data_IF_331452708186
#
_entry.id   IF_331452708186
#
_cell.length_a   1.000
_cell.length_b   1.000
_cell.length_c   1.000
_cell.angle_alpha   90.00
_cell.angle_beta   90.00
_cell.angle_gamma   90.00
#
_symmetry.space_group_name_H-M   'P 1'
#
loop_
_entity.id
_entity.type
_entity.pdbx_description
1 polymer ?
#
# COMPACT_ATOMS: atom_id res chain seq x y z
N UNK A 1 3.22 -21.66 -19.50
CA UNK A 1 1.99 -22.63 -19.82
C UNK A 1 0.95 -21.59 -19.58
N UNK A 2 0.28 -20.50 -18.93
CA UNK A 2 -0.85 -20.12 -18.49
C UNK A 2 -0.79 -18.78 -19.76
N UNK A 3 0.25 -17.92 -19.13
CA UNK A 3 0.88 -17.14 -20.02
C UNK A 3 0.63 -17.17 -21.83
N UNK A 4 1.33 -18.38 -22.29
CA UNK A 4 1.40 -19.06 -23.72
C UNK A 4 -0.42 -18.90 -23.85
N UNK A 5 -1.06 -19.45 -23.44
CA UNK A 5 -2.54 -19.73 -23.67
C UNK A 5 -3.19 -18.78 -24.22
N UNK A 6 -3.32 -17.77 -23.05
CA UNK A 6 -3.74 -16.26 -23.38
C UNK A 6 -2.67 -15.22 -24.66
N UNK A 7 -1.78 -15.53 -24.90
CA UNK A 7 -1.02 -15.21 -25.77
C UNK A 7 -1.38 -15.45 -27.07
N UNK A 8 -1.64 -16.79 -27.20
CA UNK A 8 -2.40 -17.68 -28.23
C UNK A 8 -3.90 -17.29 -28.93
N UNK A 9 -4.67 -16.85 -27.79
CA UNK A 9 -5.92 -16.40 -27.89
C UNK A 9 -6.11 -15.53 -28.68
N UNK A 10 -4.82 -14.31 -27.91
CA UNK A 10 -4.85 -12.67 -28.65
C UNK A 10 -4.46 -12.82 -29.73
N UNK A 11 -3.48 -13.55 -30.18
CA UNK A 11 -3.01 -13.37 -31.69
C UNK A 11 -3.84 -13.61 -32.32
N UNK A 12 -5.22 -14.52 -32.19
CA UNK A 12 -6.06 -14.15 -33.88
C UNK A 12 -6.97 -13.39 -33.55
N UNK A 13 -7.00 -12.55 -32.66
CA UNK A 13 -7.93 -11.46 -32.23
C UNK A 13 -6.51 -10.38 -33.13
N UNK A 14 -5.58 -10.25 -32.57
CA UNK A 14 -4.43 -9.28 -32.99
C UNK A 14 -4.24 -9.24 -34.85
N UNK A 15 -4.61 -10.47 -35.42
CA UNK A 15 -4.31 -10.70 -36.68
C UNK A 15 -5.43 -10.34 -37.52
N UNK A 16 -6.82 -10.63 -36.56
CA UNK A 16 -8.29 -10.09 -37.61
C UNK A 16 -7.99 -8.73 -37.27
N UNK A 17 -7.83 -8.05 -36.32
CA UNK A 17 -7.79 -6.29 -36.25
C UNK A 17 -7.36 -5.60 -37.09
N UNK A 18 -5.68 -6.14 -37.90
CA UNK A 18 -4.98 -5.25 -38.51
C UNK A 18 -4.06 -3.96 -37.52
N UNK A 19 -4.81 -3.90 -36.15
CA UNK A 19 -4.34 -2.71 -35.94
C UNK A 19 -3.19 -2.96 -35.19
N UNK A 20 -1.90 -2.01 -35.78
CA UNK A 20 -0.59 -1.85 -35.22
C UNK A 20 0.01 -1.79 -33.70
N UNK A 21 -1.08 -1.21 -33.39
CA UNK A 21 -0.67 -0.60 -31.67
C UNK A 21 -1.27 -2.20 -31.26
N UNK A 22 -2.20 -2.92 -31.61
CA UNK A 22 -2.58 -4.63 -30.55
C UNK A 22 -1.12 -5.39 -31.25
N UNK A 23 -1.04 -5.72 -32.31
CA UNK A 23 0.31 -5.67 -32.88
C UNK A 23 1.74 -5.50 -32.21
N UNK A 24 1.96 -4.25 -32.11
CA UNK A 24 3.23 -3.83 -31.26
C UNK A 24 2.93 -4.49 -29.96
N UNK A 25 1.44 -4.22 -29.01
CA UNK A 25 1.26 -4.77 -27.70
C UNK A 25 1.80 -6.13 -27.56
N UNK A 26 1.16 -7.26 -28.58
CA UNK A 26 1.68 -8.55 -28.19
C UNK A 26 2.82 -9.08 -28.97
N UNK A 27 3.43 -8.41 -29.69
CA UNK A 27 5.08 -9.04 -29.97
C UNK A 27 5.78 -8.05 -28.58
N UNK A 28 5.20 -7.51 -27.78
CA UNK A 28 5.82 -7.08 -26.82
C UNK A 28 5.77 -8.10 -25.80
N UNK A 29 4.43 -8.20 -25.09
CA UNK A 29 4.21 -9.38 -24.69
C UNK A 29 4.92 -11.03 -24.76
N UNK A 30 4.86 -11.14 -26.25
CA UNK A 30 5.77 -12.55 -26.45
C UNK A 30 7.39 -12.12 -25.87
N UNK A 31 7.93 -10.75 -26.50
CA UNK A 31 9.39 -10.98 -26.20
C UNK A 31 9.30 -10.61 -24.50
N UNK A 32 8.55 -10.38 -23.80
CA UNK A 32 8.92 -10.51 -22.74
C UNK A 32 8.64 -12.31 -21.87
N UNK A 33 7.32 -13.04 -22.56
CA UNK A 33 7.45 -14.44 -22.10
C UNK A 33 8.80 -15.24 -23.00
N UNK A 34 9.56 -14.78 -23.86
CA UNK A 34 10.58 -15.61 -24.19
C UNK A 34 12.01 -15.01 -22.85
N UNK A 35 12.00 -13.52 -22.68
CA UNK A 35 12.60 -14.09 -21.64
C UNK A 35 12.78 -14.27 -20.80
N UNK A 36 11.84 -13.90 -19.88
CA UNK A 36 11.43 -14.88 -19.13
C UNK A 36 11.80 -16.66 -18.89
N UNK A 37 11.65 -17.26 -20.19
CA UNK A 37 12.01 -18.52 -19.90
C UNK A 37 13.32 -18.73 -21.18
N UNK A 38 14.33 -17.77 -20.54
CA UNK A 38 15.31 -17.69 -21.43
C UNK A 38 16.07 -17.75 -22.71
N UNK A 39 14.85 -17.21 -23.33
CA UNK A 39 14.80 -17.25 -25.13
C UNK A 39 15.71 -15.99 -25.17
N UNK A 40 16.50 -15.05 -24.97
CA UNK A 40 16.85 -13.89 -25.41
C UNK A 40 16.42 -13.98 -27.17
N UNK A 41 17.33 -14.56 -27.91
CA UNK A 41 17.28 -14.24 -29.23
C UNK A 41 15.93 -14.11 -29.66
N UNK A 42 15.07 -15.35 -29.39
CA UNK A 42 13.72 -14.80 -29.65
C UNK A 42 12.89 -13.69 -29.43
N UNK A 43 13.32 -13.46 -27.97
CA UNK A 43 12.44 -12.21 -27.03
C UNK A 43 12.93 -10.78 -27.86
N UNK A 44 14.26 -10.84 -28.82
CA UNK A 44 14.86 -9.81 -29.22
C UNK A 44 13.88 -9.82 -30.82
N UNK A 45 13.78 -10.85 -31.44
CA UNK A 45 12.92 -10.58 -32.40
C UNK A 45 11.71 -10.08 -32.13
N UNK A 46 11.13 -10.64 -31.33
CA UNK A 46 9.81 -9.88 -30.92
C UNK A 46 9.57 -8.86 -30.05
N UNK A 47 10.42 -8.18 -29.78
CA UNK A 47 10.76 -7.02 -28.93
C UNK A 47 11.07 -5.82 -30.23
N UNK A 48 12.30 -6.77 -31.41
CA UNK A 48 12.20 -5.45 -32.56
C UNK A 48 10.97 -5.23 -33.35
N UNK A 49 10.07 -5.98 -33.65
CA UNK A 49 9.07 -6.07 -34.21
C UNK A 49 8.09 -5.49 -33.59
N UNK A 50 7.82 -5.19 -31.69
CA UNK A 50 6.86 -4.09 -31.21
C UNK A 50 7.10 -2.97 -30.83
N UNK A 51 8.55 -3.01 -31.08
CA UNK A 51 9.12 -1.59 -31.52
C UNK A 51 9.06 -0.38 -32.38
N UNK A 52 9.11 -1.82 -33.71
CA UNK A 52 9.26 -0.90 -35.36
C UNK A 52 7.73 -0.76 -35.37
N UNK A 53 6.38 -1.61 -34.55
CA UNK A 53 5.03 -0.97 -34.71
C UNK A 53 4.54 -0.21 -34.17
N UNK A 54 5.42 0.54 -32.48
CA UNK A 54 5.36 1.48 -32.33
C UNK A 54 5.28 2.90 -32.66
N UNK A 55 7.24 2.81 -33.21
CA UNK A 55 7.19 3.75 -34.41
C UNK A 55 6.39 4.23 -35.57
N UNK A 56 6.57 3.51 -35.93
CA UNK A 56 5.11 3.61 -37.09
C UNK A 56 4.55 4.23 -36.56
N UNK A 57 3.40 3.61 -35.53
CA UNK A 57 2.34 4.82 -34.68
C UNK A 57 2.54 5.49 -33.82
N UNK A 58 3.85 5.99 -34.13
CA UNK A 58 4.61 7.39 -33.34
C UNK A 58 3.95 7.38 -31.64
N UNK A 59 3.93 5.96 -31.25
CA UNK A 59 3.57 5.53 -29.58
C UNK A 59 4.82 5.89 -28.90
N UNK A 60 5.61 6.88 -29.08
CA UNK A 60 6.59 7.23 -28.28
C UNK A 60 6.52 6.41 -26.80
N UNK A 61 5.90 6.71 -25.99
CA UNK A 61 6.15 6.30 -24.83
C UNK A 61 6.24 5.05 -25.00
N UNK A 62 5.29 3.76 -25.35
CA UNK A 62 5.49 2.21 -25.56
C UNK A 62 6.66 1.67 -26.50
N UNK A 63 6.93 2.93 -27.37
CA UNK A 63 8.45 2.79 -27.68
C UNK A 63 9.58 2.80 -26.84
N UNK A 64 9.71 3.51 -25.80
CA UNK A 64 10.49 3.58 -25.11
C UNK A 64 10.80 2.52 -23.96
N UNK A 65 9.18 1.84 -23.54
CA UNK A 65 8.91 1.01 -22.55
C UNK A 65 9.26 -0.16 -23.31
N UNK A 66 9.14 -0.82 -24.64
CA UNK A 66 9.70 -2.22 -25.00
C UNK A 66 11.65 -2.18 -25.53
N UNK A 67 11.94 -0.87 -25.72
CA UNK A 67 13.31 -0.81 -25.75
C UNK A 67 14.09 -1.09 -24.27
N UNK A 68 13.44 -0.93 -23.03
CA UNK A 68 13.77 -1.39 -21.91
C UNK A 68 14.19 -2.77 -21.78
N UNK A 69 12.73 -3.47 -22.48
CA UNK A 69 12.90 -4.96 -22.80
C UNK A 69 13.91 -5.69 -23.76
N UNK A 70 14.21 -4.76 -24.95
CA UNK A 70 15.02 -5.07 -26.09
C UNK A 70 16.19 -5.19 -25.78
N UNK A 71 16.85 -3.83 -24.91
CA UNK A 71 18.20 -3.40 -23.93
C UNK A 71 18.36 -4.88 -23.62
N UNK A 72 17.57 -5.72 -22.64
CA UNK A 72 18.23 -5.94 -21.60
C UNK A 72 17.85 -7.71 -22.47
N UNK A 73 16.92 -8.01 -23.50
CA UNK A 73 16.93 -9.09 -24.56
C UNK A 73 18.65 -9.17 -25.35
N UNK A 74 18.95 -8.09 -25.47
CA UNK A 74 20.41 -7.58 -26.56
C UNK A 74 21.23 -8.53 -25.50
N UNK A 75 21.54 -7.30 -24.21
CA UNK A 75 22.59 -7.99 -23.67
C UNK A 75 22.67 -9.60 -22.96
N UNK A 76 20.96 -10.40 -23.16
CA UNK A 76 21.20 -11.84 -22.55
C UNK A 76 21.71 -12.57 -23.59
N UNK A 77 21.77 -11.64 -25.02
CA UNK A 77 22.73 -12.46 -25.96
C UNK A 77 23.47 -12.07 -26.52
N UNK A 78 24.29 -11.34 -25.53
CA UNK A 78 25.34 -11.14 -25.58
C UNK A 78 25.85 -9.94 -26.79
N UNK A 79 24.94 -9.43 -27.00
CA UNK A 79 25.00 -7.91 -27.65
C UNK A 79 24.75 -6.64 -27.18
N UNK A 80 26.06 -5.98 -26.78
CA UNK A 80 26.01 -4.89 -25.57
C UNK A 80 25.81 -4.09 -26.34
N UNK A 81 26.23 -3.76 -27.54
CA UNK A 81 25.97 -2.41 -28.44
C UNK A 81 24.96 -2.24 -28.89
N UNK A 82 24.09 -3.43 -29.21
CA UNK A 82 22.32 -2.89 -29.35
C UNK A 82 21.72 -3.14 -27.79
N UNK A 83 22.36 -3.37 -26.90
CA UNK A 83 21.78 -3.20 -25.93
C UNK A 83 21.82 -1.60 -25.10
N UNK A 84 23.12 -1.47 -25.21
CA UNK A 84 23.66 0.32 -25.31
C UNK A 84 22.73 1.17 -25.77
N UNK A 85 22.47 1.11 -27.42
CA UNK A 85 21.45 1.71 -28.03
C UNK A 85 20.57 1.74 -27.92
N UNK A 86 19.82 0.66 -27.39
CA UNK A 86 18.17 0.64 -26.83
C UNK A 86 18.14 1.22 -25.91
N UNK A 87 18.81 1.34 -24.92
CA UNK A 87 18.61 2.15 -23.56
C UNK A 87 18.95 3.51 -24.18
N UNK A 88 19.80 4.08 -24.97
CA UNK A 88 20.06 5.42 -25.36
C UNK A 88 18.70 6.06 -25.83
N UNK A 89 18.57 5.12 -26.82
CA UNK A 89 16.96 5.83 -27.45
C UNK A 89 15.83 5.74 -26.14
N UNK A 90 15.63 5.18 -25.36
CA UNK A 90 14.75 4.46 -24.29
C UNK A 90 14.99 6.10 -23.71
N UNK A 91 15.94 6.26 -23.42
CA UNK A 91 16.12 7.59 -22.21
C UNK A 91 15.96 8.91 -23.06
N UNK A 92 16.54 8.86 -24.08
CA UNK A 92 16.47 10.31 -25.17
C UNK A 92 14.68 10.63 -25.56
N UNK A 93 13.81 9.34 -25.39
CA UNK A 93 12.26 9.47 -25.41
C UNK A 93 11.82 9.90 -23.65
N UNK A 94 12.04 9.17 -22.85
CA UNK A 94 12.26 9.82 -21.45
C UNK A 94 12.04 11.18 -21.35
N UNK A 95 13.18 11.49 -21.90
CA UNK A 95 13.98 12.90 -21.50
C UNK A 95 13.01 13.87 -22.37
N UNK A 96 12.39 13.62 -23.55
CA UNK A 96 11.46 14.34 -24.18
C UNK A 96 9.62 14.57 -23.75
N UNK A 97 9.88 13.35 -22.64
CA UNK A 97 8.26 13.07 -21.98
C UNK A 97 8.27 13.75 -20.53
N UNK A 98 9.52 14.19 -20.72
CA UNK A 98 9.57 15.02 -18.77
C UNK A 98 9.97 14.12 -17.66
N UNK A 99 11.02 13.25 -18.25
CA UNK A 99 11.53 12.33 -17.50
C UNK A 99 10.90 11.04 -17.19
N UNK A 100 11.90 9.96 -16.42
CA UNK A 100 11.99 9.00 -16.32
C UNK A 100 10.57 8.33 -16.01
N UNK A 101 9.41 8.76 -15.18
CA UNK A 101 8.41 8.68 -14.40
C UNK A 101 7.74 7.17 -15.60
N UNK A 102 7.42 7.49 -16.73
CA UNK A 102 7.13 6.42 -17.73
C UNK A 102 7.27 5.23 -17.90
N UNK A 103 8.62 5.13 -17.25
CA UNK A 103 9.41 3.96 -17.44
C UNK A 103 9.47 2.94 -16.45
N UNK A 104 8.88 3.74 -15.03
CA UNK A 104 9.61 3.28 -14.09
C UNK A 104 8.83 1.97 -13.58
N UNK A 105 7.74 1.50 -14.22
CA UNK A 105 7.11 0.30 -13.94
C UNK A 105 8.01 -0.78 -14.58
N UNK A 106 8.33 -0.11 -15.91
CA UNK A 106 8.99 -1.74 -16.75
C UNK A 106 10.58 -1.71 -15.85
N UNK A 107 11.23 -0.54 -15.47
CA UNK A 107 12.01 -1.04 -14.76
C UNK A 107 12.19 -1.33 -14.11
N UNK A 108 11.48 -1.49 -12.75
CA UNK A 108 10.59 -2.38 -11.90
C UNK A 108 11.03 -3.85 -12.07
N UNK A 109 10.04 -3.86 -13.39
CA UNK A 109 10.10 -5.53 -13.64
C UNK A 109 11.51 -6.14 -14.08
N UNK A 110 12.48 -4.82 -14.92
CA UNK A 110 13.76 -5.31 -14.98
C UNK A 110 15.04 -5.33 -14.18
N UNK A 111 14.48 -4.55 -13.09
CA UNK A 111 15.34 -4.58 -12.06
C UNK A 111 16.83 -5.50 -11.78
N UNK A 112 16.67 -6.76 -12.08
CA UNK A 112 17.53 -8.01 -11.95
C UNK A 112 18.08 -8.25 -12.68
N UNK A 113 17.93 -7.56 -14.34
CA UNK A 113 18.98 -7.54 -15.08
C UNK A 113 19.41 -6.29 -15.44
N UNK A 114 18.72 -5.43 -15.04
CA UNK A 114 19.53 -3.69 -15.59
C UNK A 114 20.50 -3.84 -14.49
N UNK A 115 20.77 -3.99 -13.58
CA UNK A 115 21.53 -4.04 -12.21
C UNK A 115 22.65 -4.97 -13.02
N UNK A 116 22.92 -5.76 -13.29
CA UNK A 116 23.64 -6.35 -13.75
C UNK A 116 24.38 -6.28 -14.93
N UNK A 117 23.56 -5.39 -15.58
CA UNK A 117 24.31 -4.38 -17.14
C UNK A 117 25.90 -3.92 -17.10
N UNK A 118 26.87 -4.28 -17.63
CA UNK A 118 28.20 -3.73 -18.07
C UNK A 118 28.37 -2.67 -18.78
N UNK A 119 27.76 -1.41 -18.49
CA UNK A 119 27.37 -0.22 -19.50
C UNK A 119 28.37 0.76 -19.42
N UNK A 120 28.42 1.44 -20.45
CA UNK A 120 29.40 2.84 -20.62
C UNK A 120 29.22 3.94 -19.64
N UNK A 121 30.21 4.24 -19.17
CA UNK A 121 30.14 5.08 -17.72
C UNK A 121 28.98 6.17 -17.23
N UNK A 122 28.63 6.97 -18.56
CA UNK A 122 28.00 7.84 -18.87
C UNK A 122 25.99 7.19 -18.73
N UNK A 123 26.09 5.91 -19.37
CA UNK A 123 24.74 5.24 -19.53
C UNK A 123 24.44 4.22 -18.63
N UNK A 124 25.95 3.60 -17.81
CA UNK A 124 25.64 3.28 -16.24
C UNK A 124 24.94 3.75 -15.19
N UNK A 125 25.23 5.58 -15.46
CA UNK A 125 24.66 6.35 -14.47
C UNK A 125 23.00 6.37 -14.73
N UNK A 126 22.77 6.93 -15.91
CA UNK A 126 21.38 6.87 -16.11
C UNK A 126 20.59 5.94 -15.61
N UNK A 127 21.07 4.74 -15.75
CA UNK A 127 20.53 3.36 -14.91
C UNK A 127 20.52 3.20 -13.47
N UNK A 128 21.29 3.65 -13.35
CA UNK A 128 21.54 3.62 -11.51
C UNK A 128 20.35 4.56 -11.37
N UNK A 129 20.48 5.91 -11.95
CA UNK A 129 19.47 6.98 -11.68
C UNK A 129 17.79 6.71 -11.94
N UNK A 130 17.86 6.17 -12.98
CA UNK A 130 16.34 4.87 -12.98
C UNK A 130 16.21 4.15 -11.75
N UNK A 131 16.76 3.46 -11.77
CA UNK A 131 16.77 2.32 -10.51
C UNK A 131 16.97 3.37 -9.12
N UNK A 132 17.36 3.92 -8.91
CA UNK A 132 17.32 4.54 -7.66
C UNK A 132 15.44 5.60 -7.21
N UNK A 133 15.07 6.08 -8.79
CA UNK A 133 14.02 6.44 -9.08
C UNK A 133 12.92 5.08 -8.77
N UNK A 134 12.79 4.29 -8.94
CA UNK A 134 12.33 3.17 -9.10
C UNK A 134 12.33 2.60 -7.92
N UNK A 135 13.05 2.60 -6.78
CA UNK A 135 13.58 2.29 -5.54
C UNK A 135 12.51 3.04 -4.69
N UNK A 136 12.39 4.53 -4.98
CA UNK A 136 11.57 5.66 -4.27
C UNK A 136 10.80 5.24 -4.46
N UNK A 137 9.87 5.47 -5.74
CA UNK A 137 8.45 5.01 -6.66
C UNK A 137 7.94 3.84 -5.84
N UNK A 138 8.59 2.47 -5.24
CA UNK A 138 8.23 1.32 -4.77
C UNK A 138 7.92 1.44 -3.36
N UNK A 139 8.99 2.37 -2.90
CA UNK A 139 8.49 2.32 -1.24
C UNK A 139 7.26 3.61 -1.19
N UNK A 140 7.03 4.90 -1.81
CA UNK A 140 5.45 4.95 -2.14
C UNK A 140 4.48 4.69 -2.66
N UNK A 141 4.61 3.91 -2.97
CA UNK A 141 3.62 3.13 -4.11
C UNK A 141 2.55 2.18 -2.92
N UNK A 142 2.83 1.67 -1.40
CA UNK A 142 1.69 1.56 -0.38
C UNK A 142 1.03 2.62 -0.03
N UNK A 143 1.89 4.13 0.15
CA UNK A 143 0.95 4.99 0.23
C UNK A 143 -0.35 5.80 -0.63
N UNK A 144 0.53 5.95 -1.62
CA UNK A 144 -0.32 6.13 -3.03
C UNK A 144 -1.61 5.32 -2.92
N UNK A 145 -1.54 4.54 -2.94
CA UNK A 145 -2.36 3.05 -3.32
C UNK A 145 -3.35 3.41 -2.33
N UNK A 146 -2.99 3.55 -0.85
CA UNK A 146 -3.74 3.50 0.33
C UNK A 146 -4.45 5.41 -0.09
N UNK A 147 -4.22 6.01 -0.24
CA UNK A 147 -4.75 7.34 -0.89
C UNK A 147 -5.99 7.33 -2.00
N UNK A 148 -5.41 6.70 -3.12
CA UNK A 148 -6.04 6.39 -4.21
C UNK A 148 -7.71 5.69 -3.62
N UNK A 149 -7.30 5.01 -2.96
CA UNK A 149 -8.40 3.81 -1.94
C UNK A 149 -9.59 4.54 -1.42
N UNK A 150 -8.68 5.64 -0.33
CA UNK A 150 -9.61 6.49 -0.13
C UNK A 150 -10.21 7.40 -0.88
N UNK A 151 -9.73 7.92 -1.66
CA UNK A 151 -10.33 9.23 -2.41
C UNK A 151 -11.39 8.77 -3.85
N UNK A 152 -11.31 7.42 -4.07
CA UNK A 152 -11.83 6.83 -5.12
C UNK A 152 -13.44 5.80 -4.31
N UNK A 153 -14.52 6.30 -4.92
CA UNK A 153 -15.75 5.83 -4.75
C UNK A 153 -16.14 4.56 -6.04
N UNK A 154 -15.42 5.34 -7.21
CA UNK A 154 -15.62 4.51 -8.71
C UNK A 154 -14.84 3.43 -9.14
N UNK A 155 -13.79 3.08 -8.39
CA UNK A 155 -12.50 1.92 -8.50
C UNK A 155 -12.11 1.27 -7.50
N UNK A 156 -12.81 -0.17 -7.80
CA UNK A 156 -12.20 -1.32 -6.81
C UNK A 156 -11.31 -1.35 -6.72
N UNK A 157 -10.73 -1.01 -5.78
CA UNK A 157 -8.83 -1.35 -5.39
C UNK A 157 -9.07 -2.68 -4.85
N UNK A 158 -7.85 -3.58 -4.93
CA UNK A 158 -7.91 -4.57 -4.05
C UNK A 158 -7.81 -4.33 -2.72
N UNK A 159 -8.10 -5.25 -1.76
CA UNK A 159 -7.83 -4.84 -0.72
C UNK A 159 -6.81 -4.51 -0.01
N UNK A 160 -6.08 -3.58 1.15
CA UNK A 160 -4.89 -3.57 1.61
C UNK A 160 -4.15 -4.56 2.08
N UNK A 161 -3.15 -4.73 1.96
CA UNK A 161 -2.20 -5.96 2.69
C UNK A 161 -2.51 -6.33 3.76
N UNK A 162 -2.33 -4.85 4.63
CA UNK A 162 -2.80 -5.31 5.88
C UNK A 162 -3.78 -4.69 6.50
N UNK A 163 -4.74 -4.93 7.29
CA UNK A 163 -5.77 -4.96 7.94
C UNK A 163 -6.24 -4.37 9.17
N UNK A 164 -5.99 -3.36 10.13
CA UNK A 164 -5.75 -3.65 11.50
C UNK A 164 -7.44 -2.82 12.06
N UNK A 165 -7.84 -3.66 13.21
CA UNK A 165 -9.42 -3.23 13.52
C UNK A 165 -9.32 -3.16 15.19
N UNK A 166 -9.58 -1.81 15.77
CA UNK A 166 -9.22 -2.18 17.17
C UNK A 166 -10.80 -1.60 17.70
N UNK A 167 -11.16 -0.44 17.24
CA UNK A 167 -12.84 -0.32 17.77
C UNK A 167 -13.55 -1.43 17.50
N UNK A 168 -13.73 -2.10 18.93
CA UNK A 168 -14.01 -3.43 19.31
C UNK A 168 -13.65 -3.79 19.74
N UNK A 169 -13.70 -5.10 18.56
CA UNK A 169 -12.60 -6.67 19.22
C UNK A 169 -11.38 -6.70 17.78
N UNK A 170 -10.07 -6.63 19.06
CA UNK A 170 -8.86 -6.19 18.24
C UNK A 170 -8.77 -7.38 17.19
N UNK A 171 -8.71 -7.07 15.74
CA UNK A 171 -8.08 -7.86 14.90
C UNK A 171 -7.58 -7.64 13.99
N UNK A 172 -6.35 -8.06 12.94
CA UNK A 172 -5.73 -7.79 12.14
C UNK A 172 -5.49 -8.98 11.50
N UNK A 173 -5.62 -8.60 9.58
CA UNK A 173 -5.48 -9.48 8.50
C UNK A 173 -4.11 -9.20 8.21
N UNK A 174 -3.71 -10.33 7.45
CA UNK A 174 -2.46 -10.10 6.46
C UNK A 174 -2.81 -10.65 4.97
N UNK A 175 -2.69 -9.84 3.85
CA UNK A 175 -3.35 -10.71 2.32
C UNK A 175 -4.45 -11.17 2.54
N UNK A 176 -5.50 -10.48 2.98
CA UNK A 176 -6.93 -11.00 3.40
C UNK A 176 -7.02 -12.55 4.55
N UNK A 177 -5.99 -12.59 5.47
CA UNK A 177 -6.53 -13.72 6.30
C UNK A 177 -5.81 -13.51 7.52
N UNK A 178 -6.87 -13.46 8.54
CA UNK A 178 -6.62 -12.95 9.97
C UNK A 178 -5.73 -13.90 10.38
N UNK A 179 -5.22 -13.09 11.47
CA UNK A 179 -4.44 -13.74 12.32
C UNK A 179 -4.63 -13.50 13.51
N UNK A 180 -4.17 -15.04 13.79
CA UNK A 180 -4.83 -15.57 15.16
C UNK A 180 -3.89 -15.71 16.14
N UNK A 181 -4.38 -16.04 17.27
CA UNK A 181 -3.23 -15.98 18.88
C UNK A 181 -1.98 -17.19 18.20
N UNK A 182 -2.49 -18.06 17.26
CA UNK A 182 -1.02 -18.94 17.51
C UNK A 182 -0.11 -18.20 16.54
N UNK A 183 -0.43 -17.34 15.49
CA UNK A 183 0.79 -16.16 14.82
C UNK A 183 1.50 -15.49 15.74
N UNK A 184 0.46 -14.67 16.79
CA UNK A 184 1.17 -13.87 17.52
C UNK A 184 1.93 -14.47 18.22
N UNK A 185 2.08 -16.11 18.61
CA UNK A 185 2.49 -16.56 19.60
C UNK A 185 2.26 -16.32 20.67
N UNK A 186 2.03 -14.59 21.10
CA UNK A 186 2.13 -13.97 22.46
C UNK A 186 0.88 -12.89 22.13
N UNK A 187 -0.37 -12.50 23.31
CA UNK A 187 -0.91 -11.63 23.06
C UNK A 187 -0.18 -10.19 23.12
N UNK A 188 1.17 -10.19 23.93
CA UNK A 188 1.89 -9.06 23.98
C UNK A 188 2.48 -8.44 22.77
N UNK A 189 2.32 -9.18 21.88
CA UNK A 189 3.14 -8.64 20.45
C UNK A 189 2.17 -7.98 19.19
N UNK A 190 0.72 -8.39 19.34
CA UNK A 190 -0.38 -8.04 19.05
C UNK A 190 -0.74 -6.27 19.88
N UNK A 191 -0.99 -6.54 20.84
CA UNK A 191 -0.61 -5.34 22.04
C UNK A 191 0.15 -4.18 21.80
N UNK A 192 1.29 -4.50 21.14
CA UNK A 192 2.57 -3.54 21.44
C UNK A 192 2.43 -3.21 19.47
N UNK A 193 1.70 -3.97 18.89
CA UNK A 193 1.62 -3.23 17.35
C UNK A 193 0.44 -2.19 17.26
N UNK A 194 -1.03 -2.49 18.10
CA UNK A 194 -1.63 -0.80 18.61
C UNK A 194 -1.18 0.24 19.51
N UNK A 195 -0.45 -0.20 19.96
CA UNK A 195 0.75 0.67 21.33
C UNK A 195 1.44 1.50 19.99
N UNK A 196 2.06 0.72 19.10
CA UNK A 196 3.17 1.45 18.35
C UNK A 196 2.41 2.40 17.03
N UNK A 197 1.09 2.13 16.77
CA UNK A 197 0.14 2.53 16.15
C UNK A 197 -0.32 3.83 17.07
N UNK A 198 -0.78 3.63 18.04
CA UNK A 198 -1.18 4.97 18.76
C UNK A 198 -0.28 6.14 18.98
N UNK A 199 0.82 5.01 19.11
CA UNK A 199 2.17 7.07 19.06
C UNK A 199 2.82 7.06 18.19
N UNK A 200 2.19 7.86 17.10
CA UNK A 200 2.94 8.12 15.80
C UNK A 200 4.59 8.85 15.78
N UNK A 201 4.91 9.33 17.16
CA UNK A 201 6.27 9.64 17.74
C UNK A 201 7.32 8.62 17.73
N UNK A 202 6.78 7.53 17.77
CA UNK A 202 7.38 6.40 18.16
C UNK A 202 7.51 6.40 19.69
N UNK A 203 8.36 4.85 19.75
CA UNK A 203 8.35 4.57 21.46
C UNK A 203 9.92 4.09 21.76
N UNK A 204 10.61 4.55 23.00
CA UNK A 204 11.71 4.31 22.82
C UNK A 204 11.69 2.65 23.73
N UNK A 205 13.00 2.03 23.94
CA UNK A 205 12.88 0.64 24.31
C UNK A 205 12.44 0.57 25.92
N UNK A 206 12.67 1.58 26.46
CA UNK A 206 12.43 2.00 27.50
C UNK A 206 11.24 2.38 27.94
N UNK A 207 10.54 3.21 27.35
CA UNK A 207 8.69 4.17 27.46
C UNK A 207 7.87 2.15 27.11
N UNK A 208 8.71 1.53 26.41
CA UNK A 208 7.65 0.07 25.84
C UNK A 208 8.22 -1.09 27.07
N UNK A 209 8.93 -0.87 27.73
CA UNK A 209 9.42 -1.71 28.64
C UNK A 209 8.51 -1.59 29.92
N UNK A 210 8.12 0.44 30.42
CA UNK A 210 7.76 0.61 31.28
C UNK A 210 5.81 0.44 30.88
N UNK A 211 5.38 0.37 29.84
CA UNK A 211 3.83 -0.30 29.23
C UNK A 211 3.94 -1.80 29.43
N UNK A 212 4.85 -2.65 29.07
CA UNK A 212 4.30 -4.47 28.99
C UNK A 212 5.35 -4.74 29.98
N UNK A 213 5.97 -4.84 30.66
CA UNK A 213 6.81 -5.32 31.43
C UNK A 213 7.63 -4.14 32.74
N UNK A 214 6.81 -3.74 33.55
CA UNK A 214 6.76 -2.41 34.38
C UNK A 214 8.30 -3.27 35.32
N UNK A 215 8.30 -4.52 36.06
CA UNK A 215 8.71 -5.24 37.23
C UNK A 215 9.77 -5.82 36.24
N UNK A 216 10.36 -5.87 35.18
CA UNK A 216 11.26 -6.42 34.66
C UNK A 216 12.79 -5.01 34.94
N UNK A 217 14.02 -6.30 35.37
CA UNK A 217 15.19 -5.52 35.25
C UNK A 217 15.73 -5.09 33.35
N UNK A 218 16.28 -4.01 33.22
CA UNK A 218 17.04 -3.49 31.68
C UNK A 218 17.47 -4.72 30.80
N UNK A 219 17.97 -5.64 31.69
CA UNK A 219 18.90 -6.82 30.74
C UNK A 219 17.53 -7.71 29.99
N UNK A 220 16.57 -8.05 30.80
CA UNK A 220 15.66 -8.82 30.69
C UNK A 220 14.52 -8.32 29.87
N UNK A 221 14.18 -7.00 30.11
CA UNK A 221 13.58 -6.01 29.18
C UNK A 221 14.42 -5.90 27.84
N UNK A 222 15.30 -5.87 27.65
CA UNK A 222 15.09 -6.05 26.34
C UNK A 222 15.80 -7.17 25.72
N UNK A 223 16.07 -8.22 25.91
CA UNK A 223 15.28 -9.82 25.27
C UNK A 223 13.70 -10.37 25.01
N UNK A 224 13.02 -9.46 26.35
CA UNK A 224 11.87 -9.78 25.73
C UNK A 224 10.71 -8.60 24.62
N UNK A 225 11.41 -7.20 24.54
CA UNK A 225 11.91 -6.47 23.36
C UNK A 225 11.88 -7.41 22.30
N UNK A 226 13.19 -7.89 22.08
CA UNK A 226 13.73 -8.21 20.79
C UNK A 226 12.97 -9.40 20.26
N UNK A 227 12.13 -10.33 21.56
CA UNK A 227 11.77 -11.38 21.06
C UNK A 227 9.96 -10.73 20.60
N UNK A 228 9.59 -9.94 21.25
CA UNK A 228 8.21 -9.28 20.89
C UNK A 228 8.60 -8.89 19.55
N UNK A 229 9.28 -8.24 19.22
CA UNK A 229 9.54 -7.46 17.77
C UNK A 229 9.89 -8.43 16.88
N UNK A 230 10.56 -9.49 17.24
CA UNK A 230 10.71 -10.45 16.42
C UNK A 230 9.52 -11.28 15.53
N UNK A 231 8.63 -11.59 16.56
CA UNK A 231 7.21 -12.37 16.91
C UNK A 231 6.03 -11.30 15.79
N UNK A 232 6.33 -10.04 16.11
CA UNK A 232 5.70 -8.82 15.12
C UNK A 232 6.05 -9.04 13.63
N UNK A 233 7.54 -8.94 13.35
CA UNK A 233 7.79 -9.05 12.08
C UNK A 233 7.42 -10.39 11.84
N UNK A 234 7.81 -11.28 12.10
CA UNK A 234 7.11 -12.76 11.51
C UNK A 234 5.96 -13.01 11.17
N UNK A 235 5.01 -12.26 12.28
CA UNK A 235 3.60 -12.37 11.89
C UNK A 235 3.17 -11.05 10.66
N UNK A 236 3.54 -9.70 10.53
CA UNK A 236 2.68 -8.75 9.89
C UNK A 236 3.67 -8.29 8.67
N UNK A 237 5.04 -9.44 8.41
CA UNK A 237 6.39 -8.36 7.54
C UNK A 237 7.29 -8.04 8.26
N UNK A 238 8.91 -7.94 7.64
CA UNK A 238 10.24 -7.35 8.28
C UNK A 238 10.12 -5.65 8.65
N UNK A 239 9.27 -5.30 7.52
CA UNK A 239 8.98 -3.85 7.10
C UNK A 239 8.13 -3.22 8.40
N UNK A 240 7.62 -4.15 9.04
CA UNK A 240 6.05 -3.57 10.20
C UNK A 240 6.46 -2.63 11.12
N UNK A 241 7.93 -2.72 11.70
CA UNK A 241 8.40 -1.92 12.93
C UNK A 241 9.87 -1.68 12.41
N UNK A 242 9.70 -0.45 12.14
CA UNK A 242 11.12 0.76 12.03
C UNK A 242 11.88 1.09 13.43
N UNK A 243 13.03 1.09 13.45
CA UNK A 243 14.29 1.41 14.53
C UNK A 243 14.57 3.25 13.73
N UNK A 244 14.24 4.17 14.51
CA UNK A 244 14.71 5.30 14.01
C UNK A 244 14.71 6.54 15.07
N UNK A 245 15.63 6.84 15.10
CA UNK A 245 16.11 8.18 15.91
C UNK A 245 15.96 7.43 17.60
N UNK A 246 16.27 6.35 17.90
CA UNK A 246 16.04 5.76 19.37
C UNK A 246 14.64 5.57 19.60
N UNK A 247 14.01 5.64 18.75
CA UNK A 247 12.15 4.96 18.88
C UNK A 247 12.09 3.84 17.44
N UNK A 248 11.33 2.79 18.65
CA UNK A 248 10.33 1.80 17.56
C UNK A 248 9.07 2.92 16.81
N UNK A 249 8.77 2.77 15.61
CA UNK A 249 7.45 3.03 14.94
C UNK A 249 6.43 1.74 14.35
N UNK A 250 5.93 1.97 13.97
CA UNK A 250 5.05 1.54 13.22
C UNK A 250 5.33 1.80 11.65
N UNK A 251 5.36 0.99 11.06
CA UNK A 251 5.78 1.83 9.51
C UNK A 251 4.79 1.81 8.76
N UNK A 252 4.20 3.62 8.52
CA UNK A 252 3.24 3.90 7.88
C UNK A 252 3.07 4.28 6.30
N UNK A 253 4.47 3.74 5.65
CA UNK A 253 4.37 3.68 4.59
C UNK A 253 4.05 2.27 3.87
N UNK A 254 3.81 1.54 4.58
CA UNK A 254 3.18 0.54 4.15
C UNK A 254 1.71 0.50 3.86
N UNK A 255 1.17 -0.70 2.96
CA UNK A 255 -0.44 -0.51 2.73
C UNK A 255 -1.28 -1.27 3.43
N UNK A 256 -1.46 -0.43 4.41
CA UNK A 256 -2.02 -0.44 4.99
C UNK A 256 -3.30 -0.10 5.25
N UNK A 257 -4.74 -0.72 6.39
CA UNK A 257 -6.13 0.14 6.64
C UNK A 257 -6.13 0.00 8.14
N UNK A 258 -6.26 0.62 9.06
CA UNK A 258 -6.56 1.12 10.73
C UNK A 258 -7.67 1.56 10.60
N UNK A 259 -8.75 0.90 11.36
CA UNK A 259 -10.02 1.42 11.79
C UNK A 259 -10.17 3.39 12.68
N UNK A 260 -9.30 3.10 13.45
CA UNK A 260 -8.88 4.06 14.59
C UNK A 260 -8.78 5.34 13.31
N UNK A 261 -7.88 5.01 12.63
CA UNK A 261 -7.46 5.93 11.47
C UNK A 261 -8.28 6.88 10.51
N UNK A 262 -9.33 5.92 10.43
CA UNK A 262 -10.44 6.19 9.42
C UNK A 262 -11.51 6.77 10.27
N UNK A 263 -11.90 6.60 11.19
CA UNK A 263 -12.81 7.27 12.15
C UNK A 263 -12.36 9.11 12.41
N UNK A 264 -10.96 8.66 12.77
CA UNK A 264 -10.68 9.98 13.04
C UNK A 264 -10.31 11.16 12.05
N UNK A 265 -10.12 10.32 10.85
CA UNK A 265 -10.32 11.12 9.82
C UNK A 265 -11.55 11.87 9.12
N UNK A 266 -12.77 10.72 9.17
CA UNK A 266 -14.15 10.88 9.29
C UNK A 266 -14.49 11.92 10.22
N UNK A 267 -14.51 11.95 11.49
CA UNK A 267 -14.84 12.95 12.75
C UNK A 267 -13.94 14.75 11.75
N UNK A 268 -12.78 14.37 11.67
CA UNK A 268 -11.74 15.32 11.07
C UNK A 268 -12.94 16.29 9.30
N UNK A 269 -13.28 15.27 8.71
CA UNK A 269 -13.79 15.56 7.61
C UNK A 269 -15.12 16.25 7.85
N UNK A 270 -16.12 15.84 9.26
CA UNK A 270 -17.00 16.38 9.57
C UNK A 270 -16.74 17.51 9.85
N UNK A 271 -15.89 17.72 10.77
CA UNK A 271 -15.90 19.16 11.34
C UNK A 271 -15.51 20.11 10.42
N UNK A 272 -14.43 19.44 9.37
CA UNK A 272 -14.52 20.92 8.65
C UNK A 272 -15.25 21.45 7.01
N UNK A 273 -16.19 20.41 7.13
CA UNK A 273 -17.53 20.58 5.95
C UNK A 273 -17.98 21.42 6.37
N UNK A 274 -18.40 22.26 5.00
CA UNK A 274 -18.79 23.36 4.93
C UNK A 274 -20.77 23.25 4.48
N UNK A 275 -20.85 22.19 3.61
CA UNK A 275 -21.83 21.57 3.77
C UNK A 275 -22.47 20.93 4.52
N UNK A 276 -23.90 20.98 4.82
CA UNK A 276 -24.61 19.60 6.05
C UNK A 276 -24.71 18.62 5.37
N UNK A 277 -24.98 18.33 3.92
CA UNK A 277 -24.81 16.71 3.89
C UNK A 277 -23.37 16.36 3.82
N UNK A 278 -22.31 16.87 3.43
CA UNK A 278 -21.17 16.19 3.20
C UNK A 278 -21.02 15.79 4.89
N UNK A 279 -21.22 16.50 5.92
CA UNK A 279 -20.95 16.84 7.71
C UNK A 279 -21.51 15.86 7.85
N UNK A 280 -23.16 15.20 7.72
CA UNK A 280 -23.64 13.88 8.18
C UNK A 280 -23.13 13.05 7.46
N UNK A 281 -22.76 12.61 5.93
CA UNK A 281 -22.21 11.78 5.67
C UNK A 281 -20.93 11.03 6.30
N UNK A 282 -20.15 12.32 6.69
CA UNK A 282 -18.98 11.93 7.48
C UNK A 282 -18.91 11.62 8.73
N UNK A 283 -20.25 12.03 9.46
CA UNK A 283 -19.93 11.59 10.62
C UNK A 283 -21.09 9.94 10.86
N UNK A 284 -22.01 9.73 10.07
CA UNK A 284 -22.37 8.32 9.90
C UNK A 284 -21.22 7.64 9.26
N UNK A 285 -20.36 7.71 8.67
CA UNK A 285 -19.48 6.82 8.63
C UNK A 285 -18.06 6.61 9.66
N UNK A 286 -17.89 7.82 10.55
CA UNK A 286 -17.32 7.55 11.53
C UNK A 286 -18.10 6.86 12.72
N UNK A 287 -19.51 6.80 13.25
CA UNK A 287 -20.39 6.00 14.09
C UNK A 287 -20.39 4.49 13.23
N UNK A 288 -20.39 4.63 11.92
CA UNK A 288 -20.13 2.95 11.30
C UNK A 288 -19.05 2.52 12.08
N UNK A 289 -17.37 3.22 11.93
CA UNK A 289 -16.74 2.49 12.05
C UNK A 289 -16.62 2.22 13.47
N UNK A 290 -17.20 2.87 14.72
CA UNK A 290 -16.86 2.61 16.12
C UNK A 290 -17.93 1.66 16.34
N UNK A 291 -17.36 0.31 16.40
CA UNK A 291 -17.69 -0.92 16.79
C UNK A 291 -18.51 -1.27 18.17
N UNK A 292 -16.99 -0.36 19.26
CA UNK A 292 -17.04 -0.43 20.12
C UNK A 292 -15.85 -0.30 20.86
N UNK A 293 -15.39 -0.35 21.81
CA UNK A 293 -14.52 0.42 22.84
C UNK A 293 -13.41 0.18 22.24
N UNK A 294 -12.21 0.87 22.35
CA UNK A 294 -10.98 0.82 21.95
C UNK A 294 -10.30 -0.13 23.02
N UNK A 295 -9.96 -1.12 21.81
CA UNK A 295 -9.13 -2.26 22.51
C UNK A 295 -9.94 -3.14 24.06
N UNK A 296 -11.40 -3.59 23.47
CA UNK A 296 -11.76 -4.16 25.31
C UNK A 296 -10.57 -4.74 25.92
N UNK A 297 -10.00 -5.93 25.48
CA UNK A 297 -9.48 -7.16 25.91
C UNK A 297 -8.22 -6.40 26.29
N UNK A 298 -7.28 -5.38 25.95
CA UNK A 298 -6.08 -4.94 26.19
C UNK A 298 -6.15 -4.23 27.96
N UNK A 299 -5.78 -4.83 28.78
CA UNK A 299 -5.42 -4.67 30.04
C UNK A 299 -3.80 -2.82 30.22
N UNK A 300 -3.94 -1.80 29.43
CA UNK A 300 -2.81 -1.22 30.14
C UNK A 300 -2.76 0.06 30.05
N UNK A 301 -2.10 0.91 31.01
CA UNK A 301 -2.04 2.89 31.30
C UNK A 301 -2.33 3.54 29.72
N UNK A 302 -1.04 2.68 28.59
CA UNK A 302 -1.04 3.49 27.31
C UNK A 302 -2.81 3.49 26.64
N UNK A 303 -3.31 2.55 26.81
CA UNK A 303 -5.04 2.62 26.27
C UNK A 303 -5.75 3.27 26.73
N UNK A 304 -5.59 3.40 27.81
CA UNK A 304 -7.10 4.29 28.68
C UNK A 304 -7.50 5.69 28.22
N UNK A 305 -6.17 6.45 28.17
CA UNK A 305 -6.21 7.70 27.60
C UNK A 305 -6.64 7.84 25.53
N UNK A 306 -6.28 6.76 24.97
CA UNK A 306 -6.71 6.62 23.76
C UNK A 306 -8.38 5.93 23.54
N UNK A 307 -8.74 4.80 24.43
CA UNK A 307 -10.14 4.86 24.92
C UNK A 307 -11.11 6.06 25.08
N UNK A 308 -10.37 6.87 25.90
CA UNK A 308 -11.70 8.23 26.45
C UNK A 308 -11.87 9.00 25.07
N UNK A 309 -10.54 9.59 24.77
CA UNK A 309 -10.34 10.18 23.76
C UNK A 309 -11.33 9.92 22.38
N UNK A 310 -11.41 8.74 22.32
CA UNK A 310 -12.18 8.13 21.03
C UNK A 310 -13.59 7.65 21.46
N UNK A 311 -13.87 7.56 22.11
CA UNK A 311 -15.31 7.33 23.29
C UNK A 311 -15.82 8.80 22.65
N UNK A 312 -15.08 9.82 23.56
CA UNK A 312 -15.96 11.53 23.45
C UNK A 312 -15.81 12.10 21.91
N UNK A 313 -14.82 11.33 20.89
CA UNK A 313 -15.58 11.68 19.91
C UNK A 313 -16.47 11.06 19.14
N UNK A 314 -16.69 9.78 19.04
CA UNK A 314 -17.84 8.86 18.85
C UNK A 314 -19.03 9.32 19.49
N UNK A 315 -19.32 9.88 21.03
CA UNK A 315 -20.20 10.25 21.32
C UNK A 315 -20.98 11.91 20.86
N UNK A 316 -19.82 12.60 20.32
CA UNK A 316 -19.81 14.08 19.88
C UNK A 316 -20.80 13.88 18.58
N UNK A 317 -20.32 12.56 17.58
CA UNK A 317 -20.24 12.18 16.14
C UNK A 317 -21.84 12.11 16.10
N UNK A 318 -22.43 11.09 17.56
CA UNK A 318 -23.69 10.62 17.38
C UNK A 318 -25.15 11.72 18.19
N UNK A 319 -24.49 12.47 18.98
CA UNK A 319 -24.98 13.67 19.50
C UNK A 319 -25.48 14.31 18.48
N UNK A 320 -24.31 14.68 17.37
CA UNK A 320 -24.53 15.37 16.24
C UNK A 320 -25.78 15.08 15.29
N UNK A 321 -25.85 13.69 14.60
CA UNK A 321 -26.46 12.96 13.99
C UNK A 321 -27.78 12.93 14.54
N UNK A 322 -27.78 13.14 16.23
CA UNK A 322 -29.43 12.71 16.51
C UNK A 322 -29.82 14.29 16.60
N UNK A 323 -29.52 14.97 16.53
CA UNK A 323 -29.86 16.60 16.50
C UNK A 323 -29.72 17.08 15.19
N UNK A 324 -29.33 16.63 14.35
CA UNK A 324 -29.99 16.90 13.20
C UNK A 324 -30.89 15.94 12.09
N UNK A 325 -31.34 15.07 13.08
CA UNK A 325 -32.28 14.18 12.11
C UNK A 325 -33.52 14.57 13.14
N UNK A 326 -33.60 14.94 14.21
CA UNK A 326 -34.60 15.82 15.12
C UNK A 326 -35.27 17.08 14.32
N UNK A 327 -34.12 17.93 13.88
CA UNK A 327 -33.93 19.02 13.45
C UNK A 327 -35.13 19.03 11.74
N UNK A 328 -34.40 17.79 11.23
CA UNK A 328 -35.39 16.82 9.98
C UNK A 328 -36.81 16.38 10.11
N UNK A 329 -36.91 16.25 11.72
CA UNK A 329 -38.19 15.40 11.65
C UNK A 329 -38.42 14.23 11.24
N UNK A 330 -36.80 13.29 11.97
CA UNK A 330 -37.05 11.99 11.52
C UNK A 330 -36.44 11.18 13.02
N UNK A 331 -37.52 11.17 13.75
CA UNK A 331 -37.08 11.17 15.39
C UNK A 331 -36.75 9.15 15.38
N UNK A 332 -36.93 8.11 14.18
CA UNK A 332 -37.01 6.90 14.32
C UNK A 332 -35.25 6.78 13.94
N UNK A 333 -34.77 7.37 13.01
CA UNK A 333 -33.37 7.77 13.09
C UNK A 333 -32.36 7.75 14.18
N UNK A 334 -32.94 9.04 15.09
CA UNK A 334 -32.10 9.90 16.34
C UNK A 334 -32.37 8.89 16.61
N UNK A 335 -32.99 8.14 17.36
CA UNK A 335 -33.10 6.90 18.49
C UNK A 335 -32.10 6.01 17.87
N UNK A 336 -32.06 5.55 16.86
CA UNK A 336 -30.93 4.35 16.46
C UNK A 336 -29.54 4.88 17.00
N UNK A 337 -29.25 6.35 16.96
CA UNK A 337 -28.38 6.82 17.21
C UNK A 337 -28.01 6.89 19.03
N UNK A 338 -29.33 7.32 19.29
CA UNK A 338 -29.19 7.06 21.29
C UNK A 338 -29.33 5.71 21.35
N UNK A 339 -29.42 4.67 20.72
CA UNK A 339 -29.60 3.33 21.29
C UNK A 339 -28.03 2.58 21.36
N UNK A 340 -27.38 3.57 20.36
CA UNK A 340 -26.08 2.94 20.04
C UNK A 340 -25.06 3.42 21.26
N UNK A 341 -25.30 4.58 21.38
CA UNK A 341 -24.97 5.42 22.42
C UNK A 341 -25.04 5.02 24.28
N UNK A 342 -26.33 4.22 24.27
CA UNK A 342 -26.93 3.50 26.04
C UNK A 342 -26.14 2.56 25.23
N UNK A 343 -25.93 1.42 24.73
CA UNK A 343 -25.40 0.34 24.74
C UNK A 343 -23.46 0.32 24.80
N UNK A 344 -23.13 1.57 24.40
CA UNK A 344 -21.84 1.80 25.10
C UNK A 344 -21.71 2.19 26.75
N UNK A 345 -22.39 3.15 26.80
CA UNK A 345 -22.58 3.46 28.01
C UNK A 345 -23.95 3.38 28.71
N UNK A 346 -24.45 2.81 29.53
CA UNK A 346 -25.98 2.84 30.00
C UNK A 346 -26.35 3.61 31.04
N UNK A 347 -25.26 5.01 31.59
CA UNK A 347 -25.59 5.66 32.89
C UNK A 347 -25.65 6.82 31.80
N UNK A 348 -25.64 6.75 30.36
CA UNK A 348 -25.88 8.45 30.00
C UNK A 348 -27.24 8.75 30.11
N UNK A 349 -27.66 9.88 30.78
CA UNK A 349 -28.83 10.29 30.92
C UNK A 349 -29.41 11.31 30.41
N UNK A 350 -28.38 12.26 29.06
CA UNK A 350 -28.44 13.29 28.81
C UNK A 350 -28.79 13.69 27.15
#
# INVERSE_FOLDING_TARGET
AQAHRYADVAKGQVEASQAQYEQGLWHVVMGRIALYEGQPSTARTHLDAGVACFESGKRRLDSARARLFLAVACAESGDLASAEHSLEQAFAVAAQLGGHQAMLAVARELTPFLEKLELAPALGAQVTELLEQVAAWVNDLPSLRRDVRRQSETVSFAPPHLRLQALGQAQVWVGGIQITGSDWQAQVARDMVFCLLAHREGLTGEALGLFFWPDKDPLRLNMHLKKTLYRIRRALGDASVVFENGRYRFNRSLDYEYDVELFQESIAAARTATDAAMRIVAYEEAVRLYQGSYLPDVDGTWVLTARERLWQAYRGAAMALVQTHLERQEPETALRYCYGLLAEDPCQED
#
